data_IF_360263303404
#
_entry.id   IF_360263303404
#
_cell.length_a   1.000
_cell.length_b   1.000
_cell.length_c   1.000
_cell.angle_alpha   90.00
_cell.angle_beta   90.00
_cell.angle_gamma   90.00
#
_symmetry.space_group_name_H-M   'P 1'
#
loop_
_entity.id
_entity.type
_entity.pdbx_description
1 polymer ?
#
# COMPACT_ATOMS: atom_id res chain seq x y z
N UNK A 1 1.68 -3.47 19.52
CA UNK A 1 1.48 -3.02 18.05
C UNK A 1 3.24 -2.60 17.77
N UNK A 2 3.47 -2.56 16.43
CA UNK A 2 4.86 -2.57 16.21
C UNK A 2 5.35 -2.32 14.51
N UNK A 3 5.57 -1.25 14.12
CA UNK A 3 6.54 -0.78 12.97
C UNK A 3 7.85 -0.90 13.00
N UNK A 4 8.40 -1.76 11.98
CA UNK A 4 9.99 -0.69 12.15
C UNK A 4 9.52 0.68 11.69
N UNK A 5 11.00 1.48 11.42
CA UNK A 5 11.29 2.86 11.63
C UNK A 5 11.55 2.91 9.86
N UNK A 6 10.62 3.61 9.11
CA UNK A 6 10.40 3.09 7.71
C UNK A 6 10.46 4.69 6.78
N UNK A 7 11.02 5.98 7.56
CA UNK A 7 11.61 7.17 7.16
C UNK A 7 12.42 7.37 6.31
N UNK A 8 12.81 7.58 5.74
CA UNK A 8 14.13 7.92 5.18
C UNK A 8 14.01 9.36 5.49
N UNK A 9 15.08 9.93 6.06
CA UNK A 9 15.26 10.91 6.70
C UNK A 9 16.74 12.05 6.06
N UNK A 10 16.80 11.59 4.56
CA UNK A 10 17.38 12.79 3.97
C UNK A 10 15.93 12.64 2.74
N UNK A 11 15.43 11.81 2.52
CA UNK A 11 14.16 12.33 1.33
C UNK A 11 12.77 13.15 2.08
N UNK A 12 12.72 12.74 3.39
CA UNK A 12 11.63 12.72 4.00
C UNK A 12 10.58 12.21 3.90
N UNK A 13 10.19 11.20 3.44
CA UNK A 13 9.18 10.26 2.87
C UNK A 13 9.45 8.57 3.45
N UNK A 14 8.07 8.11 3.59
CA UNK A 14 7.98 6.83 3.91
C UNK A 14 8.58 5.78 2.82
N UNK A 15 9.82 4.91 2.93
CA UNK A 15 10.22 4.35 1.91
C UNK A 15 8.79 2.89 1.74
N UNK A 16 8.55 2.63 2.75
CA UNK A 16 7.37 1.80 2.63
C UNK A 16 5.89 1.88 3.13
N UNK A 17 4.84 1.78 2.99
CA UNK A 17 3.93 2.37 3.18
C UNK A 17 2.77 1.59 4.75
N UNK A 18 3.69 0.46 5.03
CA UNK A 18 3.33 -0.46 6.01
C UNK A 18 3.14 0.31 7.59
N UNK A 19 3.10 1.46 7.75
CA UNK A 19 2.77 2.09 8.86
C UNK A 19 1.47 2.70 8.54
N UNK A 20 1.20 3.53 7.77
CA UNK A 20 -0.52 3.73 6.95
C UNK A 20 -1.24 2.11 6.93
N UNK A 21 -0.72 1.56 6.50
CA UNK A 21 -1.38 0.89 5.62
C UNK A 21 -1.83 -0.60 6.89
N UNK A 22 -0.98 -1.13 8.07
CA UNK A 22 -1.78 -1.46 8.95
C UNK A 22 -2.44 -0.78 10.08
N UNK A 23 -1.81 0.59 10.21
CA UNK A 23 -2.45 1.86 10.83
C UNK A 23 -4.06 1.38 10.77
N UNK A 24 -4.53 1.55 9.14
CA UNK A 24 -5.94 1.82 8.86
C UNK A 24 -6.58 0.53 8.59
N UNK A 25 -5.69 -0.55 8.59
CA UNK A 25 -6.06 -1.80 8.38
C UNK A 25 -7.06 -2.70 9.84
N UNK A 26 -5.62 -2.44 10.61
CA UNK A 26 -5.30 -3.63 11.68
C UNK A 26 -5.66 -2.47 12.83
N UNK A 27 -4.75 -1.84 13.12
CA UNK A 27 -4.29 -1.26 14.80
C UNK A 27 -6.02 -0.23 14.91
N UNK A 28 -6.04 0.18 13.92
CA UNK A 28 -7.09 1.29 14.26
C UNK A 28 -8.66 0.11 15.16
N UNK A 29 -8.59 -0.71 13.88
CA UNK A 29 -10.58 -1.42 13.94
C UNK A 29 -10.11 -2.30 15.54
N UNK A 30 -8.93 -2.70 15.96
CA UNK A 30 -8.69 -3.41 17.19
C UNK A 30 -8.72 -2.34 18.51
N UNK A 31 -8.41 -1.03 18.14
CA UNK A 31 -8.79 0.08 19.23
C UNK A 31 -10.37 0.08 19.19
N UNK A 32 -10.96 1.02 18.18
CA UNK A 32 -12.38 1.24 18.32
C UNK A 32 -13.30 0.06 18.41
N UNK A 33 -13.11 -1.23 18.19
CA UNK A 33 -13.76 -2.34 18.91
C UNK A 33 -14.13 -2.17 20.08
N UNK A 34 -13.54 -1.71 20.95
CA UNK A 34 -13.32 -1.76 22.08
C UNK A 34 -14.75 -0.77 22.73
N UNK A 35 -15.14 0.34 21.77
CA UNK A 35 -16.29 0.92 22.06
C UNK A 35 -17.07 0.46 22.63
N UNK A 36 -17.74 -0.79 21.26
CA UNK A 36 -18.93 -1.82 21.13
C UNK A 36 -18.55 -2.35 22.93
N UNK A 37 -17.44 -3.06 23.20
CA UNK A 37 -17.53 -4.21 24.41
C UNK A 37 -16.84 -3.24 25.76
N UNK A 38 -17.27 -2.47 26.18
CA UNK A 38 -16.93 -1.70 27.48
C UNK A 38 -16.05 -2.13 28.65
N UNK A 39 -16.66 -3.43 28.87
CA UNK A 39 -16.74 -4.60 29.93
C UNK A 39 -14.71 -5.27 29.41
N UNK A 40 -14.78 -5.00 28.52
CA UNK A 40 -13.51 -5.75 28.36
C UNK A 40 -12.38 -5.12 28.63
N UNK A 41 -10.91 -5.07 29.20
CA UNK A 41 -9.85 -4.64 29.54
C UNK A 41 -9.33 -5.39 28.81
N UNK A 42 -8.24 -4.51 27.79
CA UNK A 42 -7.27 -4.55 27.41
C UNK A 42 -5.87 -3.73 26.98
N UNK A 43 -4.74 -4.34 27.18
CA UNK A 43 -3.69 -3.71 27.41
C UNK A 43 -2.83 -3.81 25.65
N UNK A 44 -2.80 -2.75 25.34
CA UNK A 44 -1.92 -2.30 24.05
C UNK A 44 -0.76 -2.00 24.34
N UNK A 45 0.50 -2.51 23.82
CA UNK A 45 1.83 -1.89 23.82
C UNK A 45 2.01 -1.41 22.35
N UNK A 46 2.93 -0.01 22.62
CA UNK A 46 2.81 0.72 21.48
C UNK A 46 4.22 1.65 21.26
N UNK A 47 5.32 0.71 20.18
CA UNK A 47 6.43 1.45 20.40
C UNK A 47 6.70 2.48 20.03
N UNK A 48 7.59 3.94 20.80
CA UNK A 48 7.27 5.26 20.28
C UNK A 48 7.98 5.42 18.79
N UNK A 49 8.81 4.45 18.12
CA UNK A 49 8.77 4.66 16.54
C UNK A 49 7.38 4.35 15.78
N UNK A 50 6.46 3.94 16.33
CA UNK A 50 5.07 3.63 15.76
C UNK A 50 4.03 4.82 15.32
N UNK A 51 4.74 5.78 17.11
CA UNK A 51 3.72 6.83 17.23
C UNK A 51 4.59 7.89 16.42
N UNK A 52 5.71 7.65 16.26
CA UNK A 52 6.32 9.39 15.63
C UNK A 52 6.02 9.09 14.27
N UNK A 53 5.88 7.94 13.64
CA UNK A 53 5.80 7.54 12.16
C UNK A 53 4.11 7.88 11.57
N UNK A 54 3.28 7.25 12.81
CA UNK A 54 1.63 7.58 12.80
C UNK A 54 1.47 9.11 12.88
N UNK A 55 1.92 10.45 13.54
CA UNK A 55 1.93 11.63 13.68
C UNK A 55 2.36 12.20 11.98
N UNK A 56 3.41 11.68 12.13
CA UNK A 56 4.00 12.29 10.56
C UNK A 56 2.96 12.13 9.62
N UNK A 57 2.20 10.72 9.00
CA UNK A 57 1.21 11.25 8.23
C UNK A 57 0.14 11.63 8.59
N UNK A 58 0.00 12.24 10.04
CA UNK A 58 -1.29 12.73 10.51
C UNK A 58 -1.35 14.66 10.74
N UNK A 59 0.02 14.65 11.05
CA UNK A 59 0.67 16.04 11.46
C UNK A 59 1.16 16.45 10.22
N UNK A 60 2.45 15.69 9.78
CA UNK A 60 2.84 16.34 9.37
C UNK A 60 3.25 16.22 7.82
N UNK A 61 2.00 16.05 6.97
CA UNK A 61 1.97 15.72 6.09
C UNK A 61 2.95 15.08 5.21
N UNK A 62 3.55 14.26 6.07
CA UNK A 62 4.75 12.99 5.25
C UNK A 62 3.65 12.05 4.62
N UNK A 63 4.06 11.29 3.45
CA UNK A 63 3.54 10.71 2.44
C UNK A 63 4.59 9.13 2.11
N UNK A 64 3.91 8.41 1.34
CA UNK A 64 5.01 7.28 0.83
C UNK A 64 4.58 7.17 -0.64
N UNK A 65 5.76 6.59 -1.25
CA UNK A 65 4.86 6.72 -2.83
C UNK A 65 3.79 5.83 -3.75
N UNK A 66 3.46 4.58 -2.52
CA UNK A 66 1.97 4.17 -3.09
C UNK A 66 1.62 5.40 -2.78
N UNK A 67 0.87 5.88 -1.99
CA UNK A 67 -0.07 6.64 -1.64
C UNK A 67 -0.31 7.88 -2.11
N UNK A 68 1.08 8.26 -2.71
CA UNK A 68 1.08 8.95 -3.95
C UNK A 68 0.65 8.81 -5.22
N UNK A 69 1.43 7.46 -5.75
CA UNK A 69 0.85 6.84 -6.87
C UNK A 69 -0.77 6.44 -7.00
N UNK A 70 -0.91 6.21 -5.49
CA UNK A 70 -2.78 5.67 -5.14
C UNK A 70 -3.40 6.76 -5.53
N UNK A 71 -3.57 8.15 -5.28
CA UNK A 71 -3.59 9.41 -5.29
C UNK A 71 -3.57 10.13 -7.14
N UNK A 72 -2.23 9.92 -7.43
CA UNK A 72 -2.11 9.97 -8.86
C UNK A 72 -3.20 9.68 -9.98
N UNK A 73 -3.76 10.78 -11.12
CA UNK A 73 -5.34 10.14 -12.12
C UNK A 73 -4.21 9.17 -12.32
N UNK A 74 -4.77 8.48 -13.07
CA UNK A 74 -3.94 7.03 -13.55
C UNK A 74 -3.73 7.75 -15.21
N UNK A 75 -4.47 8.63 -15.91
CA UNK A 75 -3.78 8.93 -16.68
C UNK A 75 -2.68 9.92 -16.85
N UNK A 76 -2.24 10.33 -15.61
CA UNK A 76 -0.76 11.37 -15.98
C UNK A 76 -0.12 10.35 -15.04
N UNK A 77 -0.08 9.48 -14.73
CA UNK A 77 0.60 8.40 -14.60
C UNK A 77 2.28 8.26 -15.61
N UNK A 78 3.68 8.64 -15.57
CA UNK A 78 4.37 8.55 -16.23
C UNK A 78 5.09 6.70 -16.38
N UNK A 79 5.47 6.85 -17.37
CA UNK A 79 6.26 5.44 -17.83
C UNK A 79 6.93 4.62 -16.48
N UNK A 80 7.61 5.44 -15.51
CA UNK A 80 8.46 4.94 -14.35
C UNK A 80 7.69 4.30 -13.20
N UNK A 81 6.55 5.74 -13.17
CA UNK A 81 5.46 5.20 -12.23
C UNK A 81 4.41 3.92 -12.41
N UNK A 82 4.34 3.95 -13.60
CA UNK A 82 3.60 2.90 -14.09
C UNK A 82 4.47 1.70 -13.87
N UNK A 83 5.90 1.23 -14.09
CA UNK A 83 6.06 0.46 -13.73
C UNK A 83 6.50 0.14 -12.20
N UNK A 84 6.45 1.00 -11.75
CA UNK A 84 6.48 1.05 -9.73
C UNK A 84 4.92 0.35 -9.88
N UNK A 85 4.11 0.55 -10.12
CA UNK A 85 2.88 0.20 -9.63
C UNK A 85 3.31 -1.75 -9.72
N UNK A 86 2.97 -1.92 -11.22
CA UNK A 86 3.10 -2.92 -11.79
C UNK A 86 4.02 -4.37 -10.96
N UNK A 87 5.14 -3.12 -10.36
CA UNK A 87 6.06 -4.36 -9.59
C UNK A 87 5.35 -4.49 -8.11
N UNK A 88 5.05 -3.72 -7.71
CA UNK A 88 4.95 -3.15 -5.83
C UNK A 88 3.64 -3.43 -5.76
N UNK A 89 2.24 -3.46 -6.91
CA UNK A 89 0.81 -3.39 -5.91
C UNK A 89 0.48 -4.40 -5.78
N UNK A 90 0.68 -5.69 -6.72
CA UNK A 90 0.45 -7.24 -6.25
C UNK A 90 1.18 -7.49 -4.99
N UNK A 91 1.83 -7.32 -4.42
CA UNK A 91 1.98 -7.58 -3.02
C UNK A 91 1.78 -7.75 -1.45
N UNK A 92 0.68 -9.31 -1.91
CA UNK A 92 -0.12 -9.91 -1.46
C UNK A 92 -0.15 -11.14 -1.27
N UNK A 93 -0.50 -11.80 -0.36
CA UNK A 93 -0.20 -13.44 -0.68
C UNK A 93 -1.43 -13.78 -2.29
N UNK A 94 -1.19 -14.23 -3.11
CA UNK A 94 -1.50 -14.43 -4.07
C UNK A 94 -2.98 -15.44 -4.56
N UNK A 95 -2.74 -16.40 -3.69
CA UNK A 95 -4.03 -17.10 -3.55
C UNK A 95 -5.24 -16.85 -2.76
N UNK A 96 -4.64 -16.02 -1.62
CA UNK A 96 -5.74 -15.64 -0.53
C UNK A 96 -6.22 -14.42 -0.87
N UNK A 97 -5.44 -13.43 -1.62
CA UNK A 97 -6.06 -11.69 -1.08
C UNK A 97 -5.76 -11.33 -2.71
N UNK A 98 -5.67 -11.92 -4.15
CA UNK A 98 -5.98 -11.34 -5.18
C UNK A 98 -6.73 -12.10 -6.11
N UNK A 99 -6.30 -13.26 -6.01
CA UNK A 99 -7.36 -14.84 -6.87
C UNK A 99 -8.65 -14.64 -6.64
N UNK A 100 -9.05 -14.68 -5.27
CA UNK A 100 -10.77 -14.40 -4.68
C UNK A 100 -11.44 -13.18 -5.72
N UNK A 101 -10.69 -11.96 -6.60
CA UNK A 101 -10.76 -11.17 -6.83
C UNK A 101 -10.06 -11.35 -8.31
N UNK A 102 -11.94 -11.63 -9.07
CA UNK A 102 -11.69 -11.48 -10.84
C UNK A 102 -10.43 -10.89 -11.05
N UNK A 103 -11.22 -9.24 -11.27
CA UNK A 103 -10.44 -8.36 -11.91
C UNK A 103 -8.78 -8.32 -11.33
N UNK A 104 -8.84 -8.33 -10.11
CA UNK A 104 -7.34 -8.67 -9.68
C UNK A 104 -6.44 -9.33 -10.09
N UNK A 105 -7.19 -10.85 -10.17
CA UNK A 105 -6.23 -11.82 -10.48
C UNK A 105 -5.94 -11.69 -12.13
N UNK A 106 -6.72 -11.31 -12.83
CA UNK A 106 -7.26 -10.61 -14.38
C UNK A 106 -5.83 -9.91 -14.71
N UNK A 107 -5.28 -8.72 -13.80
CA UNK A 107 -4.14 -7.56 -14.11
C UNK A 107 -2.99 -8.64 -13.69
N UNK A 108 -3.03 -9.39 -12.73
CA UNK A 108 -1.85 -9.81 -12.19
C UNK A 108 -1.12 -10.91 -13.79
N UNK A 109 -2.19 -12.00 -13.73
CA UNK A 109 -1.77 -12.61 -14.98
C UNK A 109 -1.28 -12.07 -16.24
N UNK A 110 -2.18 -10.75 -17.06
CA UNK A 110 -1.87 -9.99 -17.71
C UNK A 110 -0.27 -9.13 -17.25
N UNK A 111 -0.05 -8.83 -16.13
CA UNK A 111 1.22 -8.70 -15.96
C UNK A 111 1.98 -9.62 -15.83
N UNK A 112 1.49 -10.96 -16.03
CA UNK A 112 2.55 -12.31 -15.93
C UNK A 112 3.06 -12.51 -14.60
N UNK A 113 3.50 -13.81 -14.07
CA UNK A 113 3.69 -14.47 -12.80
C UNK A 113 5.21 -14.09 -12.31
N UNK A 114 6.12 -14.57 -13.22
CA UNK A 114 7.60 -14.26 -13.32
C UNK A 114 8.35 -13.43 -14.49
N UNK A 115 8.21 -11.64 -13.96
CA UNK A 115 8.27 -10.30 -14.68
C UNK A 115 9.74 -10.18 -14.03
N UNK A 116 10.97 -10.11 -15.07
CA UNK A 116 12.01 -8.99 -14.67
C UNK A 116 11.54 -7.89 -14.82
N UNK A 117 12.57 -6.85 -13.47
CA UNK A 117 11.83 -5.36 -13.70
C UNK A 117 12.09 -4.74 -15.00
N UNK A 118 13.37 -4.76 -15.89
CA UNK A 118 13.15 -4.38 -17.31
C UNK A 118 11.94 -4.80 -18.30
N UNK A 119 11.43 -5.97 -18.19
CA UNK A 119 10.32 -6.93 -19.12
C UNK A 119 8.99 -5.56 -18.30
N UNK A 120 8.89 -5.26 -17.29
CA UNK A 120 7.60 -4.81 -16.55
C UNK A 120 7.77 -3.12 -18.05
N UNK A 121 8.63 -2.42 -18.51
CA UNK A 121 8.46 -1.72 -19.24
C UNK A 121 8.34 -1.39 -20.58
N UNK A 122 7.72 -3.12 -20.94
CA UNK A 122 7.65 -3.61 -22.18
C UNK A 122 6.01 -3.67 -22.03
N UNK A 123 5.36 -4.66 -20.85
CA UNK A 123 4.36 -5.53 -20.56
C UNK A 123 3.42 -3.98 -19.73
N UNK A 124 3.63 -3.20 -19.30
CA UNK A 124 3.19 -2.06 -19.02
C UNK A 124 2.68 -1.56 -20.42
N UNK A 125 3.28 -1.54 -21.58
CA UNK A 125 1.94 -0.74 -23.03
C UNK A 125 1.02 -1.62 -23.22
N UNK A 126 1.09 -3.12 -22.61
CA UNK A 126 -0.25 -3.92 -22.75
C UNK A 126 -1.35 -3.25 -21.74
N UNK A 127 -1.18 -2.60 -20.71
CA UNK A 127 -1.85 -1.77 -19.86
C UNK A 127 -2.80 -0.44 -20.17
N UNK A 128 -3.97 -0.58 -20.38
CA UNK A 128 -4.84 0.90 -20.40
C UNK A 128 -4.69 1.64 -18.80
N UNK A 129 -5.28 2.71 -19.66
CA UNK A 129 -5.59 3.76 -17.98
C UNK A 129 -6.51 2.64 -16.94
N UNK A 130 -7.43 2.56 -17.38
CA UNK A 130 -8.45 1.58 -16.96
C UNK A 130 -8.00 0.66 -15.78
N UNK A 131 -6.92 -0.38 -16.13
CA UNK A 131 -5.90 -1.26 -15.27
C UNK A 131 -5.15 -0.76 -14.92
N UNK A 132 -4.67 0.74 -14.43
CA UNK A 132 -4.19 1.39 -13.72
C UNK A 132 -4.73 2.04 -12.29
N UNK A 133 -6.32 2.48 -13.11
CA UNK A 133 -7.06 2.68 -12.09
C UNK A 133 -7.37 1.67 -11.32
N UNK A 134 -7.56 0.35 -12.01
CA UNK A 134 -8.20 -0.38 -10.81
C UNK A 134 -7.33 -0.95 -9.92
N UNK A 135 -6.24 -1.06 -10.45
CA UNK A 135 -4.95 -1.16 -9.59
C UNK A 135 -4.59 -0.49 -8.40
N UNK A 136 -5.14 1.33 -8.49
CA UNK A 136 -5.14 2.37 -7.64
C UNK A 136 -6.49 1.57 -6.72
N UNK A 137 -7.09 1.22 -7.23
CA UNK A 137 -8.77 0.91 -5.84
C UNK A 137 -8.75 -0.41 -5.43
N UNK A 138 -8.19 -1.51 -5.72
CA UNK A 138 -8.16 -2.59 -5.97
C UNK A 138 -7.05 -3.16 -4.73
#
# INVERSE_FOLDING_TARGET
MHQPYYKDLLENKFVLPWVRLHATKDYYDMVASLDDFPKIYVNFNLVPSLIDQINDYAQNNLTDQFLNLTLKPANKLSPEERTFILQNFFTANWENMIKPFPRYWDLLSKRGRYVAGEELKEIQRRFSTQDFLDLQLL
#
